data_IF_890228398008
#
_entry.id   IF_890228398008
#
_cell.length_a   1.000
_cell.length_b   1.000
_cell.length_c   1.000
_cell.angle_alpha   90.00
_cell.angle_beta   90.00
_cell.angle_gamma   90.00
#
_symmetry.space_group_name_H-M   'P 1'
#
loop_
_entity.id
_entity.type
_entity.pdbx_description
1 polymer ?
#
# COMPACT_ATOMS: atom_id res chain seq x y z
N UNK A 1 5.45 -31.12 6.78
CA UNK A 1 6.77 -30.46 7.66
C UNK A 1 7.92 -30.46 6.44
N UNK A 2 8.50 -31.54 5.92
CA UNK A 2 9.30 -31.12 5.03
C UNK A 2 9.50 -29.81 4.39
N UNK A 3 8.73 -29.50 3.51
CA UNK A 3 8.84 -28.37 2.30
C UNK A 3 8.84 -27.00 2.88
N UNK A 4 8.73 -27.19 4.74
CA UNK A 4 9.06 -25.68 5.48
C UNK A 4 10.87 -25.77 5.88
N UNK A 5 11.35 -26.77 5.61
CA UNK A 5 12.89 -26.49 6.31
C UNK A 5 13.46 -26.40 4.71
N UNK A 6 13.08 -26.59 3.80
CA UNK A 6 13.76 -26.71 2.44
C UNK A 6 13.51 -25.37 1.84
N UNK A 7 12.85 -24.73 2.16
CA UNK A 7 12.06 -22.87 2.03
C UNK A 7 13.58 -22.18 1.43
N UNK A 8 13.68 -22.13 0.40
CA UNK A 8 15.21 -20.84 0.53
C UNK A 8 14.36 -19.39 0.08
N UNK A 9 13.24 -19.04 0.02
CA UNK A 9 12.56 -17.80 0.05
C UNK A 9 11.68 -17.37 0.70
N UNK A 10 11.47 -16.48 1.52
CA UNK A 10 10.82 -16.27 2.96
C UNK A 10 10.21 -14.78 1.70
N UNK A 11 8.78 -14.37 2.10
CA UNK A 11 8.02 -13.12 1.91
C UNK A 11 7.95 -13.30 3.30
N UNK A 12 8.05 -11.48 3.38
CA UNK A 12 7.70 -10.94 4.88
C UNK A 12 7.53 -9.38 4.64
N UNK A 13 6.76 -8.98 5.16
CA UNK A 13 5.81 -8.07 5.24
C UNK A 13 6.29 -6.71 4.74
N UNK A 14 7.97 -6.46 5.62
CA UNK A 14 8.64 -5.68 5.49
C UNK A 14 9.43 -5.70 4.09
N UNK A 15 8.90 -6.70 3.14
CA UNK A 15 9.46 -6.81 1.88
C UNK A 15 8.65 -5.84 1.48
N UNK A 16 7.32 -5.52 1.40
CA UNK A 16 6.44 -5.39 0.62
C UNK A 16 6.71 -3.58 0.52
N UNK A 17 6.24 -3.04 -0.86
CA UNK A 17 6.27 -1.39 -0.90
C UNK A 17 4.86 -0.68 -1.56
N UNK A 18 4.43 -0.41 -0.74
CA UNK A 18 2.79 0.33 -1.14
C UNK A 18 3.12 1.09 -2.15
N UNK A 19 2.33 1.55 -3.50
CA UNK A 19 2.74 2.83 -3.97
C UNK A 19 1.42 3.29 -3.78
N UNK A 20 1.26 4.64 -3.16
CA UNK A 20 0.26 5.58 -2.97
C UNK A 20 0.14 6.94 -3.68
N UNK A 21 -0.92 6.98 -4.48
CA UNK A 21 -0.86 7.85 -5.68
C UNK A 21 -2.45 8.59 -4.67
N UNK A 22 -1.53 10.22 -4.90
CA UNK A 22 -1.96 11.33 -3.98
C UNK A 22 -2.96 12.73 -5.28
N UNK A 23 -3.66 13.46 -4.99
CA UNK A 23 -4.14 14.22 -5.98
C UNK A 23 -4.79 15.54 -5.17
N UNK A 24 -4.14 16.63 -5.50
CA UNK A 24 -4.76 17.82 -5.41
C UNK A 24 -6.42 17.66 -4.88
N UNK A 25 -6.92 18.66 -3.68
CA UNK A 25 -8.69 18.22 -3.23
C UNK A 25 -8.32 18.14 -2.09
N UNK A 26 -9.62 17.86 -1.46
CA UNK A 26 -10.19 17.77 -0.49
C UNK A 26 -11.04 16.60 0.27
N UNK A 27 -10.95 15.23 0.77
CA UNK A 27 -11.89 14.72 1.29
C UNK A 27 -12.19 13.82 -0.62
N UNK A 28 -11.19 14.05 -1.49
CA UNK A 28 -11.11 12.79 -2.46
C UNK A 28 -10.92 11.33 -2.13
N UNK A 29 -11.23 10.29 -2.90
CA UNK A 29 -10.96 8.91 -3.01
C UNK A 29 -11.70 8.99 -4.39
N UNK A 30 -10.64 8.43 -5.37
CA UNK A 30 -10.98 8.27 -6.58
C UNK A 30 -10.12 6.63 -7.40
N UNK A 31 -11.03 5.94 -7.56
CA UNK A 31 -10.61 4.45 -8.02
C UNK A 31 -9.71 5.11 -9.23
N UNK A 32 -8.62 4.49 -9.71
CA UNK A 32 -7.97 4.41 -10.72
C UNK A 32 -8.20 3.26 -11.62
N UNK A 33 -8.62 3.59 -12.99
CA UNK A 33 -9.34 3.05 -13.79
C UNK A 33 -8.52 1.53 -14.40
N UNK A 34 -7.38 2.34 -14.50
CA UNK A 34 -6.32 1.42 -14.75
C UNK A 34 -5.49 0.25 -14.10
N UNK A 35 -5.81 0.74 -12.79
CA UNK A 35 -5.43 -0.48 -11.64
C UNK A 35 -6.75 -0.50 -10.79
N UNK A 36 -7.46 -1.73 -11.47
CA UNK A 36 -8.60 -2.25 -9.83
C UNK A 36 -8.11 -2.35 -8.71
N UNK A 37 -8.77 -1.92 -7.54
CA UNK A 37 -8.50 -2.20 -6.50
C UNK A 37 -7.43 -0.73 -5.92
N UNK A 38 -7.49 -0.02 -6.66
CA UNK A 38 -6.10 0.92 -6.70
C UNK A 38 -6.52 2.27 -6.41
N UNK A 39 -6.79 3.11 -5.60
CA UNK A 39 -7.47 4.60 -5.50
C UNK A 39 -6.54 5.40 -5.43
N UNK A 40 -7.05 6.96 -5.91
CA UNK A 40 -5.99 8.32 -5.60
C UNK A 40 -7.03 8.67 -4.38
N UNK A 41 -6.05 9.07 -3.77
CA UNK A 41 -6.30 10.03 -2.53
C UNK A 41 -5.94 11.81 -2.14
N UNK A 42 -6.80 12.88 -1.82
CA UNK A 42 -6.41 13.67 -1.47
C UNK A 42 -5.47 13.87 -0.40
N UNK A 43 -4.40 15.07 -0.74
CA UNK A 43 -3.48 14.78 0.91
C UNK A 43 -4.04 14.68 2.30
N UNK A 44 -5.43 15.13 2.33
CA UNK A 44 -6.11 14.95 3.66
C UNK A 44 -6.66 13.16 4.10
N UNK A 45 -6.85 12.65 2.82
CA UNK A 45 -6.70 11.06 3.40
C UNK A 45 -6.37 10.30 3.57
N UNK A 46 -4.62 10.87 2.68
CA UNK A 46 -3.49 9.75 2.81
C UNK A 46 -2.72 9.15 3.95
N UNK A 47 -3.04 10.02 5.31
CA UNK A 47 -2.89 9.39 6.52
C UNK A 47 -3.38 8.72 7.28
N UNK A 48 -4.71 8.50 6.84
CA UNK A 48 -5.85 7.49 7.27
C UNK A 48 -5.63 6.26 6.38
N UNK A 49 -5.41 6.22 5.04
CA UNK A 49 -4.53 5.26 4.40
C UNK A 49 -3.31 4.62 5.06
N UNK A 50 -2.72 5.53 5.08
CA UNK A 50 -1.00 4.99 5.66
C UNK A 50 -1.41 4.73 6.64
N UNK A 51 -2.09 4.55 7.52
CA UNK A 51 -2.15 4.32 9.15
C UNK A 51 -2.61 2.85 9.11
N UNK A 52 -3.46 2.65 8.01
CA UNK A 52 -4.19 0.95 7.66
C UNK A 52 -3.00 0.31 7.29
N UNK A 53 -2.35 0.88 6.31
CA UNK A 53 -1.64 0.25 5.67
C UNK A 53 0.15 -0.68 6.62
N UNK A 54 0.39 0.45 7.75
CA UNK A 54 1.21 0.61 8.87
C UNK A 54 0.60 -0.88 9.61
N UNK A 55 -0.72 -0.54 9.84
CA UNK A 55 -1.51 -1.60 10.92
C UNK A 55 -1.14 -2.95 9.58
N UNK A 56 -0.88 -3.15 8.63
CA UNK A 56 -0.98 -4.40 7.75
C UNK A 56 0.35 -5.23 8.15
N UNK A 57 1.15 -4.34 8.85
CA UNK A 57 2.98 -4.60 8.76
C UNK A 57 3.45 -3.97 7.62
N UNK A 58 2.95 -3.08 6.32
CA UNK A 58 3.47 -2.56 5.52
C UNK A 58 4.25 -1.19 5.69
N UNK A 59 5.35 -1.25 6.37
CA UNK A 59 6.05 0.11 6.04
C UNK A 59 6.40 1.04 5.03
N UNK A 60 6.52 0.81 4.25
CA UNK A 60 7.41 1.40 3.23
C UNK A 60 6.20 1.47 1.97
N UNK A 61 6.61 2.90 2.02
CA UNK A 61 5.63 3.98 0.57
C UNK A 61 6.02 4.41 -0.33
N UNK A 62 5.54 4.39 -1.65
CA UNK A 62 6.00 5.03 -2.83
C UNK A 62 4.96 5.94 -3.42
N UNK A 63 5.32 7.58 -3.27
CA UNK A 63 3.94 8.39 -3.49
C UNK A 63 4.01 8.74 -4.86
N UNK A 64 3.37 8.93 -5.73
CA UNK A 64 2.97 9.48 -6.63
C UNK A 64 1.64 10.83 -6.76
N UNK A 65 2.34 11.92 -7.37
CA UNK A 65 1.32 13.46 -7.05
C UNK A 65 1.02 13.30 -8.64
#
# INVERSE_FOLDING_TARGET
MLRALVRETRLDSSSFVAPVFVREGVGKVEPVDAMPGVNRYSVDKVPNYLGRLTESGVNSVLLFG
#
